data_IF_551185222257
#
_entry.id   IF_551185222257
#
_cell.length_a   1.000
_cell.length_b   1.000
_cell.length_c   1.000
_cell.angle_alpha   90.00
_cell.angle_beta   90.00
_cell.angle_gamma   90.00
#
_symmetry.space_group_name_H-M   'P 1'
#
loop_
_entity.id
_entity.type
_entity.pdbx_description
1 polymer ?
#
# COMPACT_ATOMS: atom_id res chain seq x y z
N UNK A 1 3.92 -8.86 -7.83
CA UNK A 1 2.58 -8.08 -7.01
C UNK A 1 2.88 -7.09 -6.21
N UNK A 2 1.86 -5.75 -6.10
CA UNK A 2 2.32 -4.99 -5.47
C UNK A 2 1.39 -5.54 -4.11
N UNK A 3 1.88 -5.08 -3.03
CA UNK A 3 1.47 -5.21 -1.66
C UNK A 3 2.24 -4.34 -0.86
N UNK A 4 1.37 -4.28 0.55
CA UNK A 4 2.14 -3.53 1.64
C UNK A 4 2.29 -4.29 2.77
N UNK A 5 3.69 -4.47 3.65
CA UNK A 5 3.91 -5.07 4.21
C UNK A 5 3.10 -4.82 5.78
N UNK A 6 2.92 -5.78 6.61
CA UNK A 6 2.37 -5.03 8.12
C UNK A 6 3.04 -4.60 8.82
N UNK A 7 3.91 -5.05 8.81
CA UNK A 7 4.94 -3.72 9.65
C UNK A 7 5.05 -2.41 9.23
N UNK A 8 4.57 -1.66 7.83
CA UNK A 8 4.16 -0.60 7.48
C UNK A 8 2.98 -0.14 7.57
N UNK A 9 2.06 -0.91 8.26
CA UNK A 9 0.53 -0.57 8.31
C UNK A 9 0.42 0.01 9.80
N UNK A 10 -0.42 1.48 9.93
CA UNK A 10 -0.65 2.14 10.88
C UNK A 10 -1.93 2.06 10.93
N UNK A 11 -2.72 2.16 11.82
CA UNK A 11 -3.92 2.84 12.52
C UNK A 11 -4.27 4.51 12.39
N UNK A 12 -4.66 4.70 10.74
CA UNK A 12 -5.26 6.34 10.85
C UNK A 12 -6.67 6.65 11.46
N UNK A 13 -6.81 5.86 11.91
CA UNK A 13 -8.44 6.15 12.98
C UNK A 13 -9.48 6.57 11.54
N UNK A 14 -9.30 6.18 10.66
CA UNK A 14 -10.16 6.33 9.49
C UNK A 14 -11.29 5.55 9.31
N UNK A 15 -10.50 4.20 9.16
CA UNK A 15 -11.23 3.53 9.11
C UNK A 15 -10.91 2.41 7.94
N UNK A 16 -9.92 2.79 7.52
CA UNK A 16 -9.21 2.72 6.02
C UNK A 16 -8.06 2.00 6.22
N UNK A 17 -7.66 0.65 5.66
CA UNK A 17 -6.08 0.38 6.22
C UNK A 17 -5.25 1.36 5.46
N UNK A 18 -4.26 2.42 6.49
CA UNK A 18 -3.05 2.57 5.77
C UNK A 18 -1.50 2.23 6.37
N UNK A 19 -1.19 2.96 4.99
CA UNK A 19 0.42 2.49 5.11
C UNK A 19 1.15 3.82 5.02
N UNK A 20 2.26 3.96 5.63
CA UNK A 20 3.42 5.17 5.20
C UNK A 20 4.19 4.63 4.02
N UNK A 21 4.60 3.26 3.52
CA UNK A 21 5.53 2.90 2.52
C UNK A 21 5.08 1.55 1.83
N UNK A 22 4.69 1.39 0.79
CA UNK A 22 4.89 0.14 -0.31
C UNK A 22 5.76 -0.91 -0.06
N UNK A 23 5.77 -2.21 -0.57
CA UNK A 23 6.59 -3.37 -0.53
C UNK A 23 7.55 -2.59 -1.58
N UNK A 24 6.78 -2.62 -2.74
CA UNK A 24 7.55 -1.89 -3.60
C UNK A 24 6.98 -1.61 -4.72
N UNK A 25 7.76 -0.11 -4.79
CA UNK A 25 7.56 1.28 -5.43
C UNK A 25 6.94 1.28 -7.11
N UNK A 26 8.31 0.41 -7.32
CA UNK A 26 8.33 -0.06 -8.68
C UNK A 26 6.82 -0.53 -9.48
N UNK A 27 6.16 -1.50 -8.26
CA UNK A 27 4.68 -2.20 -8.78
C UNK A 27 4.02 -1.11 -8.69
N UNK A 28 3.85 -0.36 -8.02
CA UNK A 28 2.74 0.62 -8.09
C UNK A 28 3.14 2.17 -8.52
N UNK A 29 1.59 2.42 -9.13
CA UNK A 29 1.68 3.71 -9.67
C UNK A 29 1.13 4.63 -9.10
N UNK A 30 1.62 5.75 -8.99
CA UNK A 30 0.74 7.10 -8.53
C UNK A 30 0.66 7.85 -9.83
N UNK A 31 -0.91 8.29 -9.92
CA UNK A 31 -1.37 9.49 -10.77
C UNK A 31 -1.83 10.26 -10.08
N UNK A 32 -1.68 11.63 -10.04
CA UNK A 32 -2.12 13.06 -9.92
C UNK A 32 -3.29 13.37 -10.52
N UNK A 33 -4.26 12.73 -9.58
CA UNK A 33 -5.62 13.53 -9.13
C UNK A 33 -6.25 14.77 -8.88
N UNK A 34 -6.65 15.47 -9.90
CA UNK A 34 -6.85 16.68 -9.61
C UNK A 34 -8.66 17.31 -9.99
N UNK A 35 -9.47 16.28 -9.48
CA UNK A 35 -10.68 16.16 -9.72
C UNK A 35 -11.47 17.29 -9.23
N UNK A 36 -11.09 17.42 -7.79
CA UNK A 36 -11.86 18.14 -6.66
C UNK A 36 -10.87 19.18 -5.62
N UNK A 37 -11.17 20.27 -6.42
CA UNK A 37 -10.27 21.54 -5.66
C UNK A 37 -8.76 21.13 -4.84
N UNK A 38 -8.55 20.06 -4.00
CA UNK A 38 -7.65 19.25 -3.82
C UNK A 38 -6.83 18.26 -4.77
N UNK A 39 -5.79 18.61 -4.54
CA UNK A 39 -4.67 17.69 -5.62
C UNK A 39 -4.58 16.26 -4.79
N UNK A 40 -5.44 15.45 -5.11
CA UNK A 40 -5.17 14.13 -4.97
C UNK A 40 -3.92 13.09 -5.34
N UNK A 41 -2.90 12.18 -4.76
CA UNK A 41 -2.49 11.07 -5.60
C UNK A 41 -3.54 9.92 -5.54
N UNK A 42 -3.99 9.68 -6.81
CA UNK A 42 -4.26 8.10 -7.33
C UNK A 42 -3.10 7.18 -6.53
N UNK A 43 -3.52 6.01 -6.39
CA UNK A 43 -2.06 4.72 -6.30
C UNK A 43 -3.15 3.76 -6.85
N UNK A 44 -2.51 3.24 -8.28
CA UNK A 44 -2.72 2.40 -8.83
C UNK A 44 -2.19 0.89 -8.99
N UNK A 45 -2.17 -0.36 -9.61
CA UNK A 45 -1.41 -1.38 -9.77
C UNK A 45 -0.73 -1.53 -10.90
N UNK A 46 0.58 -1.52 -10.98
CA UNK A 46 1.04 -1.73 -12.54
C UNK A 46 0.55 -2.49 -13.44
N UNK A 47 0.68 -3.86 -12.10
CA UNK A 47 0.22 -5.10 -13.34
C UNK A 47 -1.01 -5.18 -13.38
N UNK A 48 -2.41 -4.89 -12.60
CA UNK A 48 -3.90 -4.96 -12.90
C UNK A 48 -4.76 -3.65 -13.47
N UNK A 49 -3.90 -2.80 -13.41
CA UNK A 49 -4.56 -1.47 -13.70
C UNK A 49 -5.59 -0.76 -12.55
N UNK A 50 -5.57 -1.64 -11.52
CA UNK A 50 -6.91 -1.97 -10.73
C UNK A 50 -6.20 -0.43 -9.85
N UNK A 51 -7.72 -0.23 -9.61
CA UNK A 51 -7.26 1.63 -8.22
C UNK A 51 -7.48 0.88 -7.15
N UNK A 52 -6.58 0.71 -6.23
CA UNK A 52 -5.89 0.75 -4.69
C UNK A 52 -6.27 1.29 -3.64
N UNK A 53 -6.32 3.01 -4.05
CA UNK A 53 -6.86 3.73 -2.76
C UNK A 53 -5.80 4.95 -3.65
N UNK A 54 -5.23 6.23 -2.54
CA UNK A 54 -4.75 7.34 -2.56
C UNK A 54 -3.93 7.56 -1.67
N UNK A 55 -2.71 8.10 -2.28
CA UNK A 55 -1.26 8.61 -0.98
C UNK A 55 -1.73 10.41 -1.01
N UNK A 56 -1.39 10.19 -0.04
CA UNK A 56 -1.49 11.61 0.43
C UNK A 56 0.11 12.32 1.21
N UNK A 57 0.42 13.47 0.83
CA UNK A 57 1.72 13.66 1.39
C UNK A 57 1.85 14.52 3.05
N UNK A 58 0.67 13.76 3.31
CA UNK A 58 -0.04 13.99 5.50
C UNK A 58 0.51 12.93 5.68
N UNK A 59 1.54 12.25 5.93
CA UNK A 59 1.96 10.99 6.54
C UNK A 59 3.10 11.23 7.80
N UNK A 60 2.64 10.03 8.67
CA UNK A 60 4.34 10.49 9.30
C UNK A 60 5.41 10.19 8.63
N UNK A 61 6.83 10.55 9.34
CA UNK A 61 8.08 10.89 9.29
C UNK A 61 8.33 8.80 9.38
N UNK A 62 9.28 8.32 8.22
CA UNK A 62 10.37 9.07 8.33
C UNK A 62 9.80 9.82 6.30
N UNK A 63 8.57 8.77 5.79
CA UNK A 63 8.85 9.13 4.06
C UNK A 63 7.44 10.63 4.24
N UNK A 64 6.59 10.93 5.49
CA UNK A 64 5.81 11.71 5.30
C UNK A 64 4.51 11.42 4.50
N UNK A 65 4.14 9.86 3.57
CA UNK A 65 3.62 9.53 3.01
C UNK A 65 2.72 8.89 3.29
N UNK A 66 0.71 8.90 3.16
CA UNK A 66 0.52 8.22 3.94
C UNK A 66 -1.07 7.71 2.83
N UNK A 67 -0.20 6.03 2.60
CA UNK A 67 -1.01 5.48 1.56
C UNK A 67 -2.45 5.16 2.35
N UNK A 68 -3.61 5.78 2.16
CA UNK A 68 -5.13 5.55 2.34
C UNK A 68 -5.49 4.27 0.94
N UNK A 69 -5.22 2.70 1.50
CA UNK A 69 -5.51 2.17 0.54
C UNK A 69 -7.26 1.29 0.77
N UNK A 70 -7.56 1.37 -0.24
CA UNK A 70 -8.96 0.49 0.18
C UNK A 70 -8.85 -1.32 0.46
N UNK A 71 -9.81 -1.90 1.64
CA UNK A 71 -9.23 -3.04 1.51
C UNK A 71 -10.39 -3.90 0.55
N UNK A 72 -11.39 -3.23 0.21
CA UNK A 72 -12.04 -4.25 -1.27
C UNK A 72 -10.99 -4.79 -2.33
N UNK A 73 -9.95 -3.97 -2.21
CA UNK A 73 -8.64 -3.92 -3.30
C UNK A 73 -7.94 -5.04 -3.24
N UNK A 74 -7.55 -5.44 -1.38
CA UNK A 74 -6.46 -5.92 -1.31
C UNK A 74 -6.45 -7.19 -0.84
N UNK A 75 -6.32 -8.41 -0.70
CA UNK A 75 -6.21 -9.23 -0.42
C UNK A 75 -5.29 -9.25 0.89
N UNK A 76 -5.06 -9.76 1.72
CA UNK A 76 -4.85 -10.25 3.62
C UNK A 76 -3.79 -11.70 2.93
N UNK A 77 -2.54 -11.79 3.12
CA UNK A 77 -1.84 -12.76 3.05
C UNK A 77 -1.10 -13.44 4.26
N UNK A 78 -1.65 -14.20 4.96
CA UNK A 78 -1.05 -14.47 6.73
C UNK A 78 0.46 -14.44 6.56
N UNK A 79 1.57 -14.32 6.82
CA UNK A 79 3.22 -14.97 7.21
C UNK A 79 2.97 -16.22 6.94
N UNK A 80 2.15 -17.50 7.02
CA UNK A 80 2.32 -18.76 6.95
C UNK A 80 1.99 -19.01 5.63
N UNK A 81 1.64 -18.24 4.90
CA UNK A 81 0.79 -18.44 3.64
C UNK A 81 1.72 -18.15 2.84
N UNK A 82 2.42 -16.81 2.93
CA UNK A 82 3.72 -16.43 1.91
C UNK A 82 4.87 -17.50 1.09
N UNK A 83 4.87 -18.62 1.87
CA UNK A 83 5.75 -19.14 1.46
C UNK A 83 4.70 -20.32 0.16
N UNK A 84 3.58 -20.77 0.84
CA UNK A 84 2.58 -21.51 -0.35
C UNK A 84 2.17 -21.00 -1.32
N UNK A 85 2.55 -19.45 -1.29
CA UNK A 85 1.83 -18.90 -2.50
C UNK A 85 3.00 -17.84 -3.16
N UNK A 86 3.96 -18.81 -2.78
CA UNK A 86 5.31 -18.39 -3.70
C UNK A 86 6.11 -16.87 -3.40
N UNK A 87 5.38 -16.50 -2.11
CA UNK A 87 6.10 -15.07 -2.13
C UNK A 87 7.05 -15.35 -0.82
N UNK A 88 7.48 -16.61 -0.45
CA UNK A 88 8.49 -16.69 0.62
C UNK A 88 9.73 -15.96 0.46
N UNK A 89 10.03 -15.04 -0.85
CA UNK A 89 10.79 -13.88 -0.95
C UNK A 89 10.68 -12.57 -0.13
N UNK A 90 9.29 -12.48 0.55
CA UNK A 90 9.32 -11.34 1.32
C UNK A 90 9.29 -12.02 2.42
N UNK A 91 9.23 -13.11 2.83
CA UNK A 91 9.65 -13.36 4.38
C UNK A 91 10.64 -12.96 5.55
N UNK A 92 11.90 -12.84 4.11
CA UNK A 92 12.83 -12.05 4.88
C UNK A 92 12.82 -10.59 5.51
N UNK A 93 11.34 -9.84 4.78
CA UNK A 93 11.15 -8.44 5.60
C UNK A 93 10.20 -8.95 6.87
N UNK A 94 10.12 -9.82 7.29
CA UNK A 94 9.63 -9.94 8.77
C UNK A 94 10.06 -10.66 9.78
N UNK A 95 11.23 -11.35 8.89
CA UNK A 95 12.74 -11.68 9.64
C UNK A 95 12.92 -10.42 10.64
N UNK A 96 12.85 -10.07 11.56
CA UNK A 96 13.58 -9.22 11.97
C UNK A 96 13.88 -9.70 13.66
#
# INVERSE_FOLDING_TARGET
MEGFSGGTKYESGTGWPSFFRPLEPENIVTKKDRKLFVTRTEVRSKHADSHLGHVFDDGPQPTGLRYCMNSAAMRFIPKEDLEKEGYGKYLKLFEK
#
